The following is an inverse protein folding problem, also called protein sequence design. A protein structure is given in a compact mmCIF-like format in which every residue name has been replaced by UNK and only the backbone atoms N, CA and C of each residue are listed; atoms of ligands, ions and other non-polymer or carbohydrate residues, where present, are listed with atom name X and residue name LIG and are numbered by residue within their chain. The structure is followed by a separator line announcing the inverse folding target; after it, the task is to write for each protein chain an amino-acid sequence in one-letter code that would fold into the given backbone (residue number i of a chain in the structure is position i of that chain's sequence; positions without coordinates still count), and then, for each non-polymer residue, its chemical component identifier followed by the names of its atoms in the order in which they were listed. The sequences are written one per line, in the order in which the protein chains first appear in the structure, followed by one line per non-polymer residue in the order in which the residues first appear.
data_IF_066940517271
#
_entry.id   IF_066940517271
#
_cell.length_a   1.000
_cell.length_b   1.000
_cell.length_c   1.000
_cell.angle_alpha   90.00
_cell.angle_beta   90.00
_cell.angle_gamma   90.00
#
_symmetry.space_group_name_H-M   'P 1'
#
loop_
_entity.id
_entity.type
_entity.pdbx_description
1 polymer ?
#
# COMPACT_ATOMS: atom_id res chain seq x y z
N UNK A 1 -14.70 -16.37 -20.13
CA UNK A 1 -13.97 -16.73 -18.84
C UNK A 1 -13.03 -15.12 -17.86
N UNK A 2 -13.81 -14.93 -16.92
CA UNK A 2 -13.25 -13.81 -16.34
C UNK A 2 -12.37 -13.81 -15.21
N UNK A 3 -11.29 -13.63 -15.13
CA UNK A 3 -10.19 -13.66 -14.09
C UNK A 3 -10.77 -12.71 -13.04
N UNK A 4 -10.81 -12.80 -12.14
CA UNK A 4 -11.22 -11.92 -10.76
C UNK A 4 -9.58 -11.36 -10.14
N UNK A 5 -8.98 -9.73 -10.70
CA UNK A 5 -7.82 -9.21 -9.94
C UNK A 5 -7.82 -8.89 -8.89
N UNK A 6 -7.49 -8.72 -7.71
CA UNK A 6 -6.90 -8.08 -6.77
C UNK A 6 -5.76 -7.08 -7.22
N UNK A 7 -5.52 -5.58 -7.60
CA UNK A 7 -4.35 -4.90 -7.61
C UNK A 7 -4.72 -4.04 -5.87
N UNK A 8 -3.14 -4.04 -5.99
CA UNK A 8 -2.51 -3.48 -4.46
C UNK A 8 -1.74 -2.47 -5.08
N UNK A 9 -1.53 -1.02 -4.19
CA UNK A 9 -0.45 -0.10 -4.79
C UNK A 9 0.60 -0.07 -3.37
N UNK A 10 1.36 0.06 -3.66
CA UNK A 10 3.00 -0.17 -2.94
C UNK A 10 3.28 1.35 -3.04
N UNK A 11 4.04 1.70 -2.02
CA UNK A 11 5.23 2.49 -2.13
C UNK A 11 6.42 2.84 -1.18
N UNK A 12 7.52 3.19 -1.68
CA UNK A 12 8.63 3.26 -0.68
C UNK A 12 9.11 4.70 -0.43
N UNK A 13 8.57 4.67 0.63
CA UNK A 13 8.76 5.88 1.21
C UNK A 13 10.60 5.80 2.27
N UNK A 14 11.24 6.51 1.51
CA UNK A 14 12.88 6.74 2.01
C UNK A 14 13.00 8.18 2.75
N UNK A 15 14.00 7.79 3.90
CA UNK A 15 14.43 9.08 4.59
C UNK A 15 15.96 8.47 4.97
N UNK A 16 16.57 9.40 4.19
CA UNK A 16 18.06 8.89 4.07
C UNK A 16 18.34 7.77 3.54
N UNK A 17 18.88 6.95 4.98
CA UNK A 17 19.65 5.13 4.26
C UNK A 17 18.28 5.03 5.02
N UNK A 18 17.06 5.11 5.61
CA UNK A 18 15.92 4.53 6.44
C UNK A 18 15.02 4.36 4.85
N UNK A 19 14.12 2.96 5.53
CA UNK A 19 12.83 2.59 4.28
C UNK A 19 11.76 2.46 5.21
N UNK A 20 10.65 3.03 5.39
CA UNK A 20 9.16 3.07 5.93
C UNK A 20 8.88 1.90 5.59
N UNK A 21 8.29 0.73 6.59
CA UNK A 21 7.71 -0.59 6.48
C UNK A 21 6.60 -0.76 7.31
N UNK A 22 5.81 -1.32 7.16
CA UNK A 22 4.74 -1.60 7.87
C UNK A 22 4.78 -3.51 8.46
N UNK A 23 4.74 -4.02 9.53
CA UNK A 23 4.70 -4.67 10.35
C UNK A 23 3.29 -5.79 9.76
N UNK A 24 3.02 -6.34 9.11
CA UNK A 24 1.42 -7.27 9.03
C UNK A 24 1.44 -8.28 9.60
N UNK A 25 0.88 -8.14 10.63
CA UNK A 25 0.38 -9.30 11.61
C UNK A 25 -0.84 -10.24 11.13
N UNK A 26 -1.58 -9.61 10.19
CA UNK A 26 -2.52 -10.76 9.78
C UNK A 26 -2.22 -12.54 8.83
N UNK A 27 -2.54 -13.27 9.22
CA UNK A 27 -1.86 -14.18 9.29
C UNK A 27 -1.57 -14.36 7.43
N UNK A 28 -2.55 -14.23 6.79
CA UNK A 28 -2.61 -14.31 4.75
C UNK A 28 -1.80 -13.47 4.61
N UNK A 29 -0.54 -12.50 4.81
CA UNK A 29 0.02 -11.64 4.25
C UNK A 29 1.32 -11.38 5.45
N UNK A 30 1.76 -11.80 6.54
CA UNK A 30 2.95 -12.20 7.31
C UNK A 30 4.24 -11.70 7.00
N UNK A 31 5.05 -10.80 7.48
CA UNK A 31 6.45 -10.16 7.40
C UNK A 31 5.92 -8.30 7.19
N UNK A 32 7.54 -8.36 6.89
CA UNK A 32 7.55 -6.83 6.49
C UNK A 32 7.38 -6.21 5.28
N UNK A 33 6.47 -5.29 5.07
CA UNK A 33 6.00 -5.10 3.68
C UNK A 33 5.87 -3.49 3.31
N UNK A 34 6.17 -2.50 2.32
CA UNK A 34 6.10 -1.37 1.94
C UNK A 34 4.14 -0.77 2.11
N UNK A 35 4.52 0.54 2.82
CA UNK A 35 3.31 1.23 3.09
C UNK A 35 2.41 1.15 1.90
N UNK A 36 1.25 0.90 1.80
CA UNK A 36 0.21 0.70 0.68
C UNK A 36 -1.27 0.11 1.05
N UNK A 37 -1.76 0.29 -0.35
CA UNK A 37 -3.59 -0.64 -0.09
C UNK A 37 -3.96 -0.44 -1.39
N UNK A 38 -5.21 -1.38 -1.01
CA UNK A 38 -5.98 -1.76 -2.77
C UNK A 38 -6.80 -1.13 -3.27
N UNK A 39 -6.42 -0.80 -4.56
CA UNK A 39 -6.75 -0.19 -5.64
C UNK A 39 -8.01 -0.46 -6.13
N UNK A 40 -9.00 0.50 -5.24
CA UNK A 40 -10.53 0.48 -5.41
C UNK A 40 -10.85 0.49 -6.64
N UNK A 41 -10.64 1.33 -7.57
CA UNK A 41 -10.64 2.19 -9.00
C UNK A 41 -9.51 2.61 -10.07
N UNK A 42 -9.96 2.22 -10.95
CA UNK A 42 -8.33 2.16 -11.77
C UNK A 42 -7.76 4.12 -12.17
N UNK A 43 -8.79 4.84 -11.62
CA UNK A 43 -8.28 6.46 -11.16
C UNK A 43 -7.15 6.38 -9.89
N UNK A 44 -7.34 5.40 -9.35
CA UNK A 44 -6.55 5.15 -7.59
C UNK A 44 -4.98 4.69 -8.11
N UNK A 45 -4.52 4.20 -9.09
CA UNK A 45 -3.18 3.67 -9.68
C UNK A 45 -2.15 4.96 -10.03
N UNK A 46 -2.78 6.42 -10.50
CA UNK A 46 -2.03 7.40 -10.88
C UNK A 46 -2.53 8.66 -9.79
N UNK A 47 -3.40 8.63 -8.99
CA UNK A 47 -3.95 9.80 -8.22
C UNK A 47 -3.08 10.15 -7.21
N UNK A 48 -2.15 10.78 -6.36
CA UNK A 48 -1.42 11.59 -5.68
C UNK A 48 -1.87 11.30 -4.16
N UNK A 49 -3.21 12.22 -4.53
CA UNK A 49 -3.86 12.17 -3.32
C UNK A 49 -4.70 10.66 -2.77
N UNK A 50 -4.91 10.23 -3.50
CA UNK A 50 -5.80 8.79 -3.45
C UNK A 50 -4.14 7.47 -2.87
N UNK A 51 -3.33 7.83 -3.07
CA UNK A 51 -2.19 7.42 -2.48
C UNK A 51 -1.67 7.44 -1.37
N UNK A 52 -1.35 9.00 -1.58
CA UNK A 52 -1.40 9.78 0.07
C UNK A 52 -2.57 9.89 1.76
N UNK A 53 -3.78 9.62 0.63
CA UNK A 53 -4.51 9.25 1.69
C UNK A 53 -4.54 7.91 2.41
N UNK A 54 -4.40 6.43 1.47
CA UNK A 54 -3.48 5.40 1.89
C UNK A 54 -2.71 4.98 2.63
N UNK A 55 -1.77 5.89 1.98
CA UNK A 55 -0.64 6.35 3.43
C UNK A 55 -0.89 6.95 4.79
N UNK A 56 -1.66 7.86 4.12
CA UNK A 56 -2.15 8.73 5.58
C UNK A 56 -2.67 7.43 6.72
N UNK A 57 -3.23 6.52 5.99
CA UNK A 57 -4.13 5.43 7.34
C UNK A 57 -3.19 4.25 7.51
N UNK A 58 -2.21 4.01 6.72
CA UNK A 58 -0.68 3.41 7.40
C UNK A 58 -0.50 3.71 7.76
N UNK A 59 0.31 5.17 7.98
CA UNK A 59 1.28 5.65 8.59
C UNK A 59 0.40 6.05 9.93
N UNK A 60 -0.74 5.77 10.22
CA UNK A 60 -1.29 6.11 11.62
C UNK A 60 -1.21 4.70 12.25
N UNK A 61 -0.70 4.00 12.20
CA UNK A 61 -0.28 2.58 13.02
C UNK A 61 0.72 2.89 13.13
#
# INVERSE_FOLDING_TARGET
MNENVEFTNLCMVRDGDRVLVMDREKESRQGMTLPGGPVTNVESFMEPTHFLTSLRMSCYI
#
